data_IF_199930431030
#
_entry.id   IF_199930431030
#
_cell.length_a   1.000
_cell.length_b   1.000
_cell.length_c   1.000
_cell.angle_alpha   90.00
_cell.angle_beta   90.00
_cell.angle_gamma   90.00
#
_symmetry.space_group_name_H-M   'P 1'
#
loop_
_entity.id
_entity.type
_entity.pdbx_description
1 polymer ?
#
# COMPACT_ATOMS: atom_id res chain seq x y z
N UNK A 1 -0.06 21.82 -2.41
CA UNK A 1 0.32 20.50 -1.53
C UNK A 1 -1.16 20.02 -0.93
N UNK A 2 -1.25 18.32 -1.33
CA UNK A 2 -2.10 17.77 -0.74
C UNK A 2 -2.32 17.17 0.45
N UNK A 3 -3.04 17.32 1.19
CA UNK A 3 -2.91 16.73 2.98
C UNK A 3 -2.50 15.52 2.90
N UNK A 4 -3.31 14.70 2.29
CA UNK A 4 -2.98 13.17 1.98
C UNK A 4 -3.16 12.31 1.00
N UNK A 5 -2.43 11.33 0.39
CA UNK A 5 -2.95 10.92 -0.74
C UNK A 5 -2.66 9.29 -0.33
N UNK A 6 -3.52 8.58 -1.20
CA UNK A 6 -3.40 7.16 -1.00
C UNK A 6 -3.18 5.92 -2.13
N UNK A 7 -2.64 5.19 -2.32
CA UNK A 7 -2.30 4.77 -3.48
C UNK A 7 -2.04 3.18 -3.50
N UNK A 8 -2.59 2.72 -4.67
CA UNK A 8 -2.23 0.87 -4.33
C UNK A 8 -3.64 0.03 -4.96
N UNK A 9 -3.75 -1.01 -4.02
CA UNK A 9 -4.71 -2.18 -4.42
C UNK A 9 -6.28 -2.00 -3.76
N UNK A 10 -6.80 -2.83 -3.58
CA UNK A 10 -8.18 -2.77 -2.88
C UNK A 10 -8.32 -2.71 -1.55
N UNK A 11 -7.21 -2.72 -0.92
CA UNK A 11 -6.95 -2.09 0.87
C UNK A 11 -6.56 -0.49 0.78
N UNK A 12 -6.06 0.29 -0.41
CA UNK A 12 -5.94 1.10 -0.47
C UNK A 12 -7.22 1.76 -0.86
N UNK A 13 -8.43 1.23 -1.95
CA UNK A 13 -9.22 1.74 -1.85
C UNK A 13 -10.33 1.29 -0.86
N UNK A 14 -10.41 0.37 -0.08
CA UNK A 14 -11.15 0.52 1.33
C UNK A 14 -10.57 1.65 2.17
N UNK A 15 -9.41 2.03 2.33
CA UNK A 15 -9.00 2.60 3.58
C UNK A 15 -9.69 4.35 3.02
N UNK A 16 -9.81 4.59 1.54
CA UNK A 16 -10.05 5.71 0.73
C UNK A 16 -11.55 5.73 1.34
N UNK A 17 -12.39 5.02 1.50
CA UNK A 17 -13.82 5.25 1.75
C UNK A 17 -13.96 5.85 3.04
N UNK A 18 -12.68 5.41 3.91
CA UNK A 18 -13.00 5.84 5.31
C UNK A 18 -12.06 7.34 5.30
N UNK A 19 -11.42 7.44 4.97
CA UNK A 19 -10.40 8.53 4.48
C UNK A 19 -11.12 9.56 2.99
N UNK A 20 -12.26 9.97 3.52
CA UNK A 20 -12.32 10.82 2.21
C UNK A 20 -11.78 11.75 2.13
N UNK A 21 -11.05 12.63 2.91
CA UNK A 21 -10.02 13.82 2.52
C UNK A 21 -8.85 13.58 1.63
N UNK A 22 -8.74 12.34 1.78
CA UNK A 22 -7.33 12.15 1.12
C UNK A 22 -7.94 11.66 -0.67
N UNK A 23 -6.88 11.97 -1.50
CA UNK A 23 -7.35 11.88 -2.90
C UNK A 23 -6.40 10.56 -2.77
N UNK A 24 -7.23 9.46 -3.98
CA UNK A 24 -6.86 8.21 -3.79
C UNK A 24 -6.47 7.90 -5.43
N UNK A 25 -5.34 7.02 -5.72
CA UNK A 25 -5.14 6.52 -7.05
C UNK A 25 -4.85 5.09 -6.89
N UNK A 26 -6.23 4.08 -6.94
CA UNK A 26 -5.85 2.76 -6.11
C UNK A 26 -6.87 1.93 -7.11
N UNK A 27 -6.76 0.42 -7.38
CA UNK A 27 -7.60 -0.31 -8.10
C UNK A 27 -7.24 -1.56 -7.30
N UNK A 28 -9.16 -2.08 -7.03
CA UNK A 28 -9.04 -3.37 -6.49
C UNK A 28 -8.33 -4.28 -7.73
N UNK A 29 -7.87 -5.45 -7.13
CA UNK A 29 -7.04 -7.01 -7.69
C UNK A 29 -5.38 -6.14 -8.14
N UNK A 30 -5.45 -4.67 -8.44
CA UNK A 30 -3.66 -4.95 -9.28
C UNK A 30 -2.68 -5.18 -8.46
N UNK A 31 -1.87 -5.33 -9.05
CA UNK A 31 -0.39 -5.84 -8.27
C UNK A 31 0.85 -4.87 -8.43
N UNK A 32 1.96 -4.55 -7.59
CA UNK A 32 3.03 -3.18 -7.95
C UNK A 32 2.94 -2.87 -9.17
N UNK A 33 3.62 -4.30 -9.92
CA UNK A 33 4.21 -3.96 -11.67
C UNK A 33 2.70 -3.15 -12.38
N UNK A 34 1.62 -3.81 -11.95
CA UNK A 34 0.55 -2.98 -12.67
C UNK A 34 0.32 -1.88 -12.39
N UNK A 35 0.40 -1.55 -11.20
CA UNK A 35 0.30 0.03 -10.64
C UNK A 35 1.52 0.69 -11.19
N UNK A 36 2.70 0.43 -11.47
CA UNK A 36 3.84 1.38 -11.78
C UNK A 36 3.41 1.72 -13.25
N UNK A 37 3.18 0.59 -13.91
CA UNK A 37 2.65 0.68 -15.44
C UNK A 37 1.29 2.00 -15.64
N UNK A 38 0.11 1.36 -15.15
CA UNK A 38 -0.94 2.50 -14.94
C UNK A 38 -0.92 3.76 -14.36
N UNK A 39 0.40 4.09 -13.02
CA UNK A 39 -0.15 5.18 -12.91
C UNK A 39 1.40 6.26 -12.54
N UNK A 40 2.35 5.52 -12.64
CA UNK A 40 3.70 6.49 -12.25
C UNK A 40 3.88 7.78 -13.65
N UNK A 41 3.03 7.58 -14.45
CA UNK A 41 3.35 8.78 -15.47
C UNK A 41 2.21 9.97 -15.33
N UNK A 42 1.35 9.32 -14.53
CA UNK A 42 -0.07 10.41 -14.44
C UNK A 42 -0.42 11.44 -13.01
N UNK A 43 0.72 10.54 -12.21
CA UNK A 43 -0.06 10.47 -10.70
C UNK A 43 1.11 11.24 -9.98
N UNK A 44 0.55 12.25 -9.52
CA UNK A 44 1.91 13.25 -8.61
C UNK A 44 2.05 12.47 -7.73
N UNK A 45 3.19 12.18 -6.92
CA UNK A 45 3.28 11.43 -5.68
C UNK A 45 3.83 12.00 -4.90
N UNK A 46 2.73 13.11 -4.61
CA UNK A 46 3.45 14.51 -3.76
C UNK A 46 1.89 14.66 -2.83
N UNK A 47 2.29 15.22 -1.63
CA UNK A 47 1.50 15.52 -0.37
C UNK A 47 1.92 15.47 1.01
N UNK A 48 1.43 16.39 2.13
CA UNK A 48 1.94 16.20 3.45
C UNK A 48 2.22 14.67 3.58
N UNK A 49 1.19 13.65 3.52
CA UNK A 49 1.63 12.27 3.71
C UNK A 49 1.02 11.42 2.71
N UNK A 50 1.68 10.42 2.35
CA UNK A 50 1.18 9.48 1.48
C UNK A 50 1.36 8.27 2.25
N UNK A 51 0.05 7.23 1.75
CA UNK A 51 -0.04 6.15 2.09
C UNK A 51 -0.20 5.35 1.47
N UNK A 52 0.75 4.33 1.12
CA UNK A 52 0.86 3.12 -0.03
C UNK A 52 0.68 1.61 0.14
N UNK A 53 -0.24 0.67 -0.08
CA UNK A 53 -0.66 -0.25 0.13
C UNK A 53 -0.46 -1.14 -1.30
N UNK A 54 0.51 -2.10 -1.59
CA UNK A 54 0.88 -2.80 -2.13
C UNK A 54 1.55 -4.31 -1.91
N UNK A 55 1.47 -5.33 -2.53
CA UNK A 55 2.44 -6.24 -2.27
C UNK A 55 1.31 -7.64 -2.25
N UNK A 56 -0.61 -7.20 -1.73
CA UNK A 56 -1.18 -8.24 -1.70
C UNK A 56 -1.51 -9.13 -2.84
N UNK A 57 -1.20 -8.71 -3.93
CA UNK A 57 -1.33 -8.99 -4.76
C UNK A 57 -0.74 -9.68 -6.49
N UNK A 58 0.45 -9.12 -5.68
CA UNK A 58 2.11 -9.54 -6.14
C UNK A 58 2.27 -11.29 -6.10
N UNK A 59 2.84 -11.81 -7.47
CA UNK A 59 3.16 -12.94 -7.50
C UNK A 59 4.37 -13.41 -7.67
N UNK A 60 5.24 -14.24 -8.01
CA UNK A 60 6.76 -14.62 -8.12
C UNK A 60 7.17 -13.61 -9.41
N UNK A 61 6.75 -13.65 -10.49
CA UNK A 61 6.82 -13.32 -11.56
C UNK A 61 7.17 -11.20 -11.07
N UNK A 62 6.51 -10.85 -10.13
CA UNK A 62 6.14 -9.20 -9.67
C UNK A 62 7.77 -8.94 -9.26
N UNK A 63 8.64 -8.09 -10.26
CA UNK A 63 9.71 -7.57 -9.01
C UNK A 63 9.52 -6.68 -7.98
N UNK A 64 8.77 -7.10 -7.28
CA UNK A 64 8.06 -6.42 -6.12
C UNK A 64 8.99 -5.50 -5.13
N UNK A 65 10.02 -5.50 -5.26
CA UNK A 65 11.19 -4.87 -4.11
C UNK A 65 11.04 -3.60 -5.23
N UNK A 66 11.75 -4.06 -6.64
CA UNK A 66 12.45 -3.06 -7.75
C UNK A 66 11.07 -1.94 -7.98
N UNK A 67 9.86 -2.24 -7.99
CA UNK A 67 8.44 -1.88 -8.22
C UNK A 67 8.10 -0.93 -7.22
N UNK A 68 8.35 -1.36 -5.11
CA UNK A 68 8.03 -0.30 -4.61
C UNK A 68 9.05 0.79 -4.27
N UNK A 69 10.46 0.19 -4.96
CA UNK A 69 11.49 1.27 -4.66
C UNK A 69 11.23 2.53 -6.20
N UNK A 70 10.80 2.17 -7.02
CA UNK A 70 10.31 2.98 -7.71
C UNK A 70 9.41 4.15 -7.64
N UNK A 71 7.90 3.52 -7.19
CA UNK A 71 6.95 4.06 -6.20
C UNK A 71 7.89 5.12 -4.84
N UNK A 72 8.72 4.62 -4.02
CA UNK A 72 8.89 5.60 -3.15
C UNK A 72 10.17 6.42 -3.55
N UNK A 73 11.05 6.10 -4.75
CA UNK A 73 11.64 6.86 -5.09
C UNK A 73 10.93 8.46 -5.95
N UNK A 74 10.18 8.45 -6.60
CA UNK A 74 8.87 9.35 -7.13
C UNK A 74 8.00 10.22 -5.80
N UNK A 75 8.03 9.45 -4.85
CA UNK A 75 7.12 10.19 -3.80
C UNK A 75 7.94 11.17 -3.20
N UNK A 76 7.12 11.91 -2.86
CA UNK A 76 7.56 13.55 -2.40
C UNK A 76 6.75 13.96 -0.75
N UNK A 77 6.99 13.24 0.23
CA UNK A 77 6.11 13.74 1.40
C UNK A 77 7.04 14.25 3.07
N UNK A 78 6.39 14.96 3.56
CA UNK A 78 6.68 15.08 4.77
C UNK A 78 6.80 13.28 5.98
N UNK A 79 5.44 12.36 5.57
CA UNK A 79 5.34 11.39 6.07
C UNK A 79 5.03 10.27 4.67
N UNK A 80 5.75 9.14 5.16
CA UNK A 80 5.35 8.16 4.32
C UNK A 80 4.74 6.91 4.63
N UNK A 81 3.35 6.26 4.70
CA UNK A 81 2.98 5.47 5.60
C UNK A 81 2.89 4.10 4.80
N UNK A 82 3.41 2.82 5.13
CA UNK A 82 3.22 1.43 4.26
C UNK A 82 2.23 0.35 4.52
N UNK A 83 1.18 0.39 4.26
CA UNK A 83 0.59 -0.53 4.58
C UNK A 83 0.48 -2.40 4.73
N UNK A 84 1.41 -2.81 6.28
CA UNK A 84 1.96 -4.00 5.54
C UNK A 84 0.89 -5.30 5.04
N UNK A 85 0.86 -5.76 3.75
CA UNK A 85 0.28 -6.90 3.67
C UNK A 85 -0.05 -8.16 4.47
N UNK A 86 -1.39 -8.85 4.47
CA UNK A 86 -1.48 -9.73 5.60
C UNK A 86 -2.35 -11.08 4.73
N UNK A 87 -1.82 -11.98 4.87
CA UNK A 87 -1.91 -13.25 4.04
C UNK A 87 -1.84 -13.60 3.35
N UNK A 88 -2.12 -14.65 2.78
CA UNK A 88 -1.31 -15.41 1.29
C UNK A 88 -3.04 -15.16 0.17
N UNK A 89 -2.62 -14.74 -0.71
CA UNK A 89 -3.63 -14.71 -2.06
C UNK A 89 -3.32 -15.75 -2.53
N UNK A 90 -4.70 -16.58 -2.75
CA UNK A 90 -4.62 -17.77 -3.33
C UNK A 90 -4.11 -18.39 -4.73
N UNK A 91 -3.56 -17.34 -5.73
CA UNK A 91 -2.85 -17.27 -6.96
C UNK A 91 -1.78 -16.29 -6.85
N UNK A 92 -1.05 -16.23 -5.69
CA UNK A 92 0.21 -15.58 -5.53
C UNK A 92 1.63 -16.52 -5.88
N UNK A 93 1.46 -17.46 -5.34
CA UNK A 93 2.74 -18.15 -5.42
C UNK A 93 3.78 -17.91 -5.03
N UNK A 94 3.94 -16.79 -3.85
CA UNK A 94 5.09 -16.95 -3.09
C UNK A 94 4.60 -16.35 -1.63
N UNK A 95 5.50 -16.27 -0.70
CA UNK A 95 4.79 -16.48 0.73
C UNK A 95 4.37 -15.09 1.39
N UNK A 96 3.61 -14.84 1.73
CA UNK A 96 3.20 -13.35 2.14
C UNK A 96 4.64 -12.89 3.28
N UNK A 97 5.14 -13.60 3.40
CA UNK A 97 6.34 -13.32 4.90
C UNK A 97 7.47 -12.68 3.89
N UNK A 98 7.46 -13.10 2.86
CA UNK A 98 8.79 -12.26 1.84
C UNK A 98 8.44 -11.16 1.09
N UNK A 99 6.77 -10.88 0.78
CA UNK A 99 6.23 -9.77 0.58
C UNK A 99 6.29 -8.80 1.59
N UNK A 100 6.08 -9.01 3.09
CA UNK A 100 6.51 -7.96 4.28
C UNK A 100 7.58 -7.88 4.66
N UNK A 101 8.62 -8.91 4.35
CA UNK A 101 9.99 -8.11 4.12
C UNK A 101 10.17 -7.07 3.12
N UNK A 102 9.96 -7.36 2.22
CA UNK A 102 10.17 -6.46 0.89
C UNK A 102 9.66 -5.08 1.52
N UNK A 103 8.23 -5.05 1.82
CA UNK A 103 7.58 -3.77 2.31
C UNK A 103 8.39 -3.31 3.26
N UNK A 104 9.03 -3.45 4.50
CA UNK A 104 9.86 -3.21 5.78
C UNK A 104 10.85 -3.14 5.64
N UNK A 105 11.54 -4.07 4.36
CA UNK A 105 12.96 -3.16 3.77
C UNK A 105 12.60 -1.52 3.03
N UNK A 106 11.81 -1.69 2.07
CA UNK A 106 11.66 -0.25 1.38
C UNK A 106 11.18 0.76 2.87
N UNK A 107 10.08 0.55 3.43
CA UNK A 107 10.08 1.49 4.52
C UNK A 107 11.65 2.07 5.12
N UNK A 108 12.54 0.99 5.77
CA UNK A 108 13.06 1.19 6.20
C UNK A 108 14.50 1.95 5.68
N UNK A 109 14.67 1.26 4.75
CA UNK A 109 15.68 2.02 3.75
C UNK A 109 15.33 3.51 3.58
N UNK A 110 14.18 4.36 3.84
CA UNK A 110 13.27 5.64 3.89
C UNK A 110 13.18 6.41 5.07
N UNK A 111 13.27 5.06 6.11
CA UNK A 111 12.76 6.24 7.41
C UNK A 111 11.38 6.00 7.61
N UNK A 112 10.14 5.56 6.85
CA UNK A 112 8.77 5.08 6.80
C UNK A 112 8.77 5.10 7.67
N UNK A 113 7.13 4.86 7.67
CA UNK A 113 6.32 4.26 8.76
C UNK A 113 5.66 2.79 8.26
N UNK A 114 5.64 1.63 9.29
CA UNK A 114 5.02 0.98 8.46
C UNK A 114 3.94 0.25 9.56
N UNK A 115 2.51 -0.01 8.89
CA UNK A 115 1.44 -0.15 9.19
C UNK A 115 0.87 -1.35 9.29
N UNK A 116 0.75 -2.37 10.23
CA UNK A 116 0.02 -3.41 10.63
C UNK A 116 -1.19 -3.60 10.46
N UNK A 117 -1.92 -4.43 9.72
CA UNK A 117 -3.50 -4.57 9.61
C UNK A 117 -3.65 -5.43 11.06
N UNK A 118 -4.46 -4.57 12.21
CA UNK A 118 -4.86 -5.15 13.47
C UNK A 118 -6.41 -6.26 13.22
N UNK A 119 -7.14 -5.90 12.67
CA UNK A 119 -7.86 -6.51 12.20
C UNK A 119 -8.58 -6.92 10.74
N UNK A 120 -8.38 -7.95 10.81
CA UNK A 120 -8.93 -8.89 9.42
C UNK A 120 -10.44 -9.16 8.97
N UNK A 121 -10.47 -9.16 7.69
CA UNK A 121 -11.83 -10.31 7.46
C UNK A 121 -11.76 -11.72 7.88
N UNK A 122 -12.51 -12.29 7.46
CA UNK A 122 -12.30 -13.99 7.15
C UNK A 122 -11.21 -14.40 6.46
N UNK A 123 -11.38 -13.97 5.02
CA UNK A 123 -10.53 -14.08 4.31
C UNK A 123 -9.22 -13.67 4.58
N UNK A 124 -8.68 -13.22 5.88
CA UNK A 124 -7.62 -13.15 6.23
C UNK A 124 -6.21 -12.10 5.47
N UNK A 125 -6.82 -11.75 4.58
CA UNK A 125 -6.09 -10.57 3.80
C UNK A 125 -6.48 -8.98 3.82
N UNK A 126 -7.90 -8.81 3.58
CA UNK A 126 -9.06 -7.94 3.91
C UNK A 126 -9.05 -7.25 5.49
N UNK A 127 -8.43 -5.87 5.19
CA UNK A 127 -8.96 -5.33 6.88
C UNK A 127 -10.50 -5.41 6.88
N UNK A 128 -11.34 -5.63 7.82
CA UNK A 128 -12.10 -5.48 8.42
C UNK A 128 -12.92 -3.75 8.39
N UNK A 129 -14.02 -4.02 8.86
CA UNK A 129 -14.57 -2.02 8.63
C UNK A 129 -13.86 -1.81 9.97
N UNK A 130 -13.61 -2.27 11.33
CA UNK A 130 -12.80 -1.90 12.37
C UNK A 130 -11.38 -1.74 12.06
N UNK A 131 -11.11 -2.45 11.44
CA UNK A 131 -9.35 -2.87 10.63
C UNK A 131 -8.76 -1.48 10.04
N UNK A 132 -10.03 -1.19 9.12
CA UNK A 132 -9.95 -0.47 7.72
C UNK A 132 -9.65 1.50 9.03
N UNK A 133 -10.79 1.74 10.11
CA UNK A 133 -10.76 2.73 10.95
C UNK A 133 -9.41 2.82 11.47
N UNK A 134 -8.66 1.47 12.46
CA UNK A 134 -7.60 1.67 12.48
C UNK A 134 -6.57 1.34 12.34
N UNK A 135 -6.45 1.66 10.62
CA UNK A 135 -5.71 1.93 9.70
C UNK A 135 -5.54 3.18 9.46
N UNK A 136 -6.30 4.01 8.99
CA UNK A 136 -7.19 5.72 8.78
C UNK A 136 -6.53 6.07 10.31
N UNK A 137 -6.75 6.06 11.28
CA UNK A 137 -6.55 6.69 12.57
C UNK A 137 -4.86 6.76 12.73
N UNK A 138 -4.10 5.64 12.39
CA UNK A 138 -2.59 5.22 12.53
C UNK A 138 -2.18 6.04 11.65
N UNK A 139 -2.30 6.62 10.57
CA UNK A 139 -1.83 7.48 9.41
C UNK A 139 -2.39 8.48 9.05
N UNK A 140 -3.02 8.98 10.17
CA UNK A 140 -3.28 10.53 10.35
C UNK A 140 -1.76 11.24 10.76
#
# INVERSE_FOLDING_TARGET
>A
MLECLIVGDSIAVGLSNVRKECVSYSKGGINSKQWVNTNIQNTPLQAKSVIISLGSNDHKYVKTLDELRTIRQLTKADRVYWVLPAGNHPKSNIKIEDIQAIVQQVAKENGDIVLPITRLQTDGIHPSWAGYKDLADRSK
#
